data_IF_495037204600
#
_entry.id   IF_495037204600
#
_cell.length_a   1.000
_cell.length_b   1.000
_cell.length_c   1.000
_cell.angle_alpha   90.00
_cell.angle_beta   90.00
_cell.angle_gamma   90.00
#
_symmetry.space_group_name_H-M   'P 1'
#
loop_
_entity.id
_entity.type
_entity.pdbx_description
1 polymer ?
#
# COMPACT_ATOMS: atom_id res chain seq x y z
N UNK A 1 -6.40 -1.27 15.23
CA UNK A 1 -6.76 -2.36 14.05
C UNK A 1 -4.81 -2.45 13.29
N UNK A 2 -5.29 -3.53 12.62
CA UNK A 2 -3.80 -4.06 12.09
C UNK A 2 -3.98 -4.52 10.41
N UNK A 3 -2.72 -4.42 9.53
CA UNK A 3 -3.06 -4.85 8.33
C UNK A 3 -2.03 -5.38 7.86
N UNK A 4 -2.31 -6.92 7.50
CA UNK A 4 -1.07 -7.35 6.45
C UNK A 4 -0.97 -7.27 5.51
N UNK A 5 0.26 -7.14 4.88
CA UNK A 5 0.98 -7.17 3.52
C UNK A 5 1.61 -7.97 3.68
N UNK A 6 1.97 -8.75 1.97
CA UNK A 6 2.79 -9.64 1.90
C UNK A 6 2.88 -9.28 0.33
N UNK A 7 3.84 -9.94 -0.13
CA UNK A 7 4.27 -9.46 -1.60
C UNK A 7 4.72 -10.70 -2.13
N UNK A 8 4.52 -10.78 -3.67
CA UNK A 8 4.98 -11.84 -4.35
C UNK A 8 6.43 -12.00 -4.95
N UNK A 9 6.32 -12.40 -6.45
CA UNK A 9 7.63 -12.25 -7.10
C UNK A 9 8.49 -10.92 -6.79
N UNK A 10 7.43 -9.82 -6.62
CA UNK A 10 7.96 -8.33 -6.65
C UNK A 10 8.53 -7.67 -5.32
N UNK A 11 9.27 -6.53 -5.26
CA UNK A 11 9.18 -5.81 -4.18
C UNK A 11 7.98 -4.69 -4.44
N UNK A 12 7.30 -4.78 -2.84
CA UNK A 12 6.41 -3.92 -2.53
C UNK A 12 6.73 -2.59 -1.88
N UNK A 13 5.61 -1.27 -2.01
CA UNK A 13 6.22 -0.61 -1.03
C UNK A 13 4.49 0.12 -1.53
N UNK A 14 4.37 0.67 0.29
CA UNK A 14 3.09 0.46 0.78
C UNK A 14 2.66 2.12 1.83
N UNK A 15 2.00 2.99 1.50
CA UNK A 15 2.50 3.93 1.79
C UNK A 15 0.47 4.01 2.48
N UNK A 16 0.42 4.14 3.98
CA UNK A 16 -1.17 4.29 4.53
C UNK A 16 -1.22 5.91 4.90
N UNK A 17 -2.57 6.56 4.38
CA UNK A 17 -2.65 7.45 4.61
C UNK A 17 -4.15 7.64 5.33
N UNK A 18 -4.45 8.76 6.04
CA UNK A 18 -5.55 8.80 7.16
C UNK A 18 -6.69 9.54 6.07
N UNK A 19 -7.71 9.71 6.64
CA UNK A 19 -8.03 10.56 5.85
C UNK A 19 -8.75 11.63 5.63
N UNK A 20 -7.71 12.66 6.33
CA UNK A 20 -7.07 14.10 6.12
C UNK A 20 -6.28 14.14 5.03
N UNK A 21 -5.84 13.19 4.43
CA UNK A 21 -4.32 12.89 3.61
C UNK A 21 -3.11 12.78 4.13
N UNK A 22 -3.05 12.66 5.83
CA UNK A 22 -1.38 12.32 6.50
C UNK A 22 -1.11 11.00 6.34
N UNK A 23 -0.04 11.00 5.86
CA UNK A 23 0.95 9.92 5.65
C UNK A 23 1.07 9.05 7.10
N UNK A 24 0.08 7.86 7.56
CA UNK A 24 0.83 7.24 8.60
C UNK A 24 1.76 6.77 8.96
N UNK A 25 2.26 5.66 7.82
CA UNK A 25 3.40 4.64 7.48
C UNK A 25 3.97 4.75 6.17
N UNK A 26 4.98 4.36 5.84
CA UNK A 26 5.80 4.30 4.52
C UNK A 26 6.39 2.54 4.99
N UNK A 27 6.09 1.53 3.75
CA UNK A 27 6.67 0.08 4.02
C UNK A 27 7.39 0.02 3.26
N UNK A 28 8.68 -0.93 2.72
CA UNK A 28 9.00 -1.45 1.44
C UNK A 28 9.31 -2.50 2.17
N UNK A 29 8.90 -3.80 1.46
CA UNK A 29 9.11 -5.01 1.84
C UNK A 29 9.86 -5.58 0.04
N UNK A 30 10.91 -6.43 0.45
CA UNK A 30 11.42 -7.19 -0.59
C UNK A 30 10.28 -8.74 -0.93
N UNK A 31 11.16 -9.25 -2.66
CA UNK A 31 9.88 -10.19 -2.63
C UNK A 31 9.88 -11.34 -1.56
N UNK A 32 8.57 -12.09 -1.78
CA UNK A 32 8.49 -12.80 -1.02
C UNK A 32 8.52 -12.80 0.37
N UNK A 33 8.14 -11.42 0.82
CA UNK A 33 7.63 -10.95 2.37
C UNK A 33 6.92 -10.41 2.99
N UNK A 34 6.60 -10.56 4.26
CA UNK A 34 5.52 -9.58 4.59
C UNK A 34 5.43 -9.33 6.21
N UNK A 35 4.74 -8.55 6.16
CA UNK A 35 4.87 -7.78 7.83
C UNK A 35 3.45 -7.41 7.90
N UNK A 36 3.35 -7.56 9.61
CA UNK A 36 1.81 -6.81 10.30
C UNK A 36 1.87 -5.56 10.63
N UNK A 37 1.11 -4.11 10.51
CA UNK A 37 1.82 -3.27 10.96
C UNK A 37 0.00 -2.92 11.86
N UNK A 38 0.19 -2.01 12.94
CA UNK A 38 -0.59 -2.07 13.87
C UNK A 38 -0.56 -0.51 13.86
N UNK A 39 -1.86 -0.37 13.82
CA UNK A 39 -2.69 1.35 13.68
C UNK A 39 -4.15 1.55 14.68
N UNK A 40 -4.12 2.74 14.66
CA UNK A 40 -5.48 3.44 15.07
C UNK A 40 -6.70 2.62 14.43
N UNK A 41 -7.58 2.66 15.31
CA UNK A 41 -9.04 2.69 14.25
C UNK A 41 -9.07 3.63 13.54
N UNK A 42 -9.80 3.91 12.53
CA UNK A 42 -10.49 4.76 11.71
C UNK A 42 -10.34 4.37 10.21
N UNK A 43 -10.67 5.73 9.35
CA UNK A 43 -10.61 5.54 7.86
C UNK A 43 -9.31 5.82 7.38
N UNK A 44 -8.91 5.16 6.32
CA UNK A 44 -7.39 5.32 5.63
C UNK A 44 -7.41 4.64 3.83
N UNK A 45 -6.69 5.85 3.16
CA UNK A 45 -6.51 5.27 1.95
C UNK A 45 -4.84 4.61 2.24
N UNK A 46 -4.79 3.36 1.31
CA UNK A 46 -3.69 2.73 0.54
C UNK A 46 -3.16 3.22 -0.36
N UNK A 47 -2.00 3.42 -0.89
CA UNK A 47 -1.47 3.62 -1.92
C UNK A 47 -0.11 2.24 -2.07
N UNK A 48 -0.20 1.41 -3.28
CA UNK A 48 0.63 0.38 -3.25
C UNK A 48 1.48 0.86 -4.63
N UNK A 49 2.69 0.11 -4.76
CA UNK A 49 3.63 0.10 -5.56
C UNK A 49 4.18 -1.09 -5.60
N UNK A 50 4.41 -1.70 -6.96
CA UNK A 50 4.74 -3.16 -7.34
C UNK A 50 6.05 -2.67 -8.11
N UNK A 51 7.12 -3.44 -7.60
CA UNK A 51 8.51 -3.62 -8.86
C UNK A 51 9.78 -4.45 -8.61
N UNK A 52 9.97 -4.40 -9.42
CA UNK A 52 11.43 -5.07 -9.82
C UNK A 52 12.53 -4.17 -8.68
N UNK A 53 13.04 -2.96 -9.13
CA UNK A 53 13.66 -2.10 -8.74
C UNK A 53 13.39 -0.74 -8.25
N UNK A 54 13.64 -0.31 -6.80
CA UNK A 54 12.97 0.81 -6.32
C UNK A 54 14.41 2.18 -7.10
N UNK A 55 13.92 3.03 -7.41
CA UNK A 55 14.90 3.80 -7.91
C UNK A 55 15.10 4.84 -7.21
N UNK A 56 13.51 6.21 -6.81
CA UNK A 56 13.94 6.69 -5.02
C UNK A 56 12.55 7.18 -5.22
N UNK A 57 12.74 7.77 -4.09
CA UNK A 57 11.37 8.50 -3.95
C UNK A 57 10.22 9.36 -4.90
N UNK A 58 10.88 9.83 -5.89
CA UNK A 58 10.30 10.58 -6.88
C UNK A 58 9.71 10.01 -7.68
N UNK A 59 10.73 8.31 -8.20
CA UNK A 59 10.23 7.48 -9.06
C UNK A 59 9.74 6.20 -8.53
N UNK A 60 9.96 6.02 -7.76
CA UNK A 60 9.18 4.62 -7.18
C UNK A 60 9.96 3.87 -7.99
N UNK A 61 9.00 2.93 -8.34
CA UNK A 61 9.89 1.53 -9.61
C UNK A 61 9.76 1.73 -10.63
N UNK A 62 9.57 3.28 -11.07
CA UNK A 62 9.59 3.96 -12.43
C UNK A 62 8.40 3.41 -13.46
N UNK A 63 8.47 3.80 -14.51
CA UNK A 63 7.58 3.40 -15.82
C UNK A 63 7.31 1.84 -15.71
N UNK A 64 8.33 1.06 -15.45
CA UNK A 64 7.56 0.11 -15.75
C UNK A 64 6.83 -0.86 -14.05
N UNK A 65 6.95 0.26 -13.23
CA UNK A 65 6.61 -0.10 -12.33
C UNK A 65 4.94 -0.49 -12.35
N UNK A 66 3.85 -1.19 -11.02
CA UNK A 66 2.78 -1.52 -10.94
C UNK A 66 2.25 -0.61 -9.92
N UNK A 67 1.22 -0.06 -9.97
CA UNK A 67 0.54 1.25 -9.03
C UNK A 67 -0.84 0.89 -8.94
N UNK A 68 -1.48 1.09 -7.58
CA UNK A 68 -2.87 0.56 -6.96
C UNK A 68 -3.24 1.47 -6.12
N UNK A 69 -4.50 1.58 -5.69
CA UNK A 69 -4.65 2.93 -4.59
C UNK A 69 -6.08 2.52 -4.32
N UNK A 70 -6.35 2.58 -3.16
CA UNK A 70 -7.63 2.02 -2.10
C UNK A 70 -8.64 3.37 -2.19
N UNK A 71 -9.72 2.69 -2.08
CA UNK A 71 -11.04 3.98 -1.76
C UNK A 71 -10.73 4.00 -0.39
N UNK A 72 -11.17 5.41 0.44
CA UNK A 72 -11.02 5.57 2.06
C UNK A 72 -11.76 4.07 2.61
N UNK A 73 -11.36 3.61 3.25
CA UNK A 73 -11.94 2.11 3.53
C UNK A 73 -12.03 2.18 5.36
N UNK A 74 -13.16 1.90 6.20
CA UNK A 74 -12.94 1.81 7.60
C UNK A 74 -12.20 0.70 8.34
N UNK A 75 -11.18 0.87 9.32
CA UNK A 75 -10.33 0.07 9.70
C UNK A 75 -10.87 -0.48 11.40
N UNK A 76 -11.71 -0.84 11.77
CA UNK A 76 -12.62 -1.32 12.85
C UNK A 76 -11.29 -1.74 13.95
N UNK A 77 -11.78 -1.82 15.20
CA UNK A 77 -10.60 -2.01 16.42
C UNK A 77 -10.58 -3.18 16.45
N UNK A 78 -9.56 -3.77 16.88
CA UNK A 78 -8.90 -5.00 17.18
C UNK A 78 -9.08 -6.12 16.01
N UNK A 79 -9.49 -5.57 14.94
CA UNK A 79 -9.79 -6.29 13.56
C UNK A 79 -7.87 -6.35 12.68
N UNK A 80 -7.73 -7.47 12.03
CA UNK A 80 -6.76 -7.63 10.83
C UNK A 80 -7.20 -8.16 9.61
N UNK A 81 -6.60 -6.28 9.09
CA UNK A 81 -7.43 -6.85 7.47
C UNK A 81 -6.14 -6.62 6.31
N UNK A 82 -6.52 -7.82 5.46
CA UNK A 82 -5.80 -8.43 4.35
C UNK A 82 -5.98 -7.54 3.07
N UNK A 83 -4.73 -6.76 2.36
CA UNK A 83 -5.17 -6.46 0.96
C UNK A 83 -4.31 -7.71 -0.09
N UNK A 84 -5.44 -7.90 -0.87
CA UNK A 84 -4.56 -8.99 -2.23
C UNK A 84 -4.56 -7.96 -3.08
N UNK A 85 -3.29 -8.44 -3.91
CA UNK A 85 -3.51 -7.41 -5.37
C UNK A 85 -4.65 -8.32 -6.17
N UNK A 86 -5.76 -8.57 -6.13
CA UNK A 86 -6.67 -9.69 -6.55
C UNK A 86 -7.81 -8.42 -7.02
N UNK A 87 -8.65 -9.46 -7.82
CA UNK A 87 -10.09 -8.24 -8.16
C UNK A 87 -10.82 -8.05 -7.02
N UNK A 88 -10.86 -8.44 -6.34
CA UNK A 88 -11.67 -8.45 -5.19
C UNK A 88 -10.88 -7.17 -4.07
N UNK A 89 -12.55 -6.15 -4.03
CA UNK A 89 -12.30 -5.40 -3.24
C UNK A 89 -11.98 -4.39 -3.95
N UNK A 90 -11.69 -3.25 -3.34
CA UNK A 90 -11.30 -1.88 -3.11
C UNK A 90 -9.63 -1.37 -3.79
N UNK A 91 -9.22 -2.11 -4.65
CA UNK A 91 -7.84 -1.74 -4.99
C UNK A 91 -8.15 -1.20 -6.69
N UNK A 92 -7.79 -0.01 -7.16
CA UNK A 92 -8.10 0.39 -8.22
C UNK A 92 -6.73 0.83 -8.73
N UNK A 93 -6.16 0.65 -10.24
CA UNK A 93 -4.67 0.93 -10.91
C UNK A 93 -5.04 2.23 -10.90
N UNK A 94 -3.55 2.98 -10.47
CA UNK A 94 -3.12 4.07 -10.48
C UNK A 94 -1.66 4.45 -11.45
N UNK A 95 -1.15 5.61 -11.01
CA UNK A 95 0.24 5.68 -11.86
C UNK A 95 1.23 5.97 -10.91
N UNK A 96 2.09 6.17 -11.28
CA UNK A 96 3.65 6.73 -10.08
C UNK A 96 3.18 8.14 -9.77
N UNK A 97 2.56 8.88 -10.58
CA UNK A 97 2.61 10.21 -10.13
C UNK A 97 1.50 9.93 -8.79
N UNK A 98 0.13 9.24 -8.82
CA UNK A 98 -0.37 9.18 -7.81
C UNK A 98 -0.18 8.32 -6.77
N UNK A 99 0.95 7.84 -7.19
CA UNK A 99 2.11 7.14 -5.71
C UNK A 99 2.81 8.36 -5.21
N UNK A 100 3.36 8.73 -5.62
CA UNK A 100 4.49 9.42 -5.37
C UNK A 100 3.90 11.23 -4.58
N UNK A 101 2.95 11.49 -5.16
CA UNK A 101 2.76 12.62 -5.46
C UNK A 101 2.04 13.07 -4.21
#
# INVERSE_FOLDING_TARGET
SALYLSTGEKSGCYKLFDEWGSLVFTIKLDPHSSVTKYFGAGKYTLRIAEGDTWISDEEAFGDEGEYYVTDLFTFLPGMTYTIGTGPAGNVYGSSKDGFTG
#
